data_IF_869526345096
#
_entry.id   IF_869526345096
#
_cell.length_a   1.000
_cell.length_b   1.000
_cell.length_c   1.000
_cell.angle_alpha   90.00
_cell.angle_beta   90.00
_cell.angle_gamma   90.00
#
_symmetry.space_group_name_H-M   'P 1'
#
loop_
_entity.id
_entity.type
_entity.pdbx_description
1 polymer ?
2 non-polymer ?
3 non-polymer ?
4 non-polymer ?
5 water ?
#
# COMPACT_ATOMS: atom_id res chain seq x y z
N UNK A 1 -15.52 1.08 5.76
CA UNK A 1 -14.97 0.54 4.48
C UNK A 1 -14.69 1.71 3.57
N UNK A 2 -13.81 1.50 2.58
CA UNK A 2 -13.65 2.50 1.55
C UNK A 2 -13.85 1.77 0.21
N UNK A 3 -14.12 2.53 -0.83
CA UNK A 3 -14.48 1.92 -2.11
C UNK A 3 -13.79 2.67 -3.25
N UNK A 4 -13.53 1.98 -4.35
CA UNK A 4 -13.02 2.63 -5.58
C UNK A 4 -13.56 1.87 -6.82
N UNK A 5 -14.13 2.61 -7.74
CA UNK A 5 -14.65 2.08 -9.00
C UNK A 5 -13.76 2.51 -10.19
N UNK A 6 -13.31 1.53 -10.93
CA UNK A 6 -12.57 1.78 -12.15
C UNK A 6 -13.46 2.31 -13.27
N UNK A 7 -14.73 1.95 -13.24
CA UNK A 7 -15.61 2.45 -14.25
C UNK A 7 -15.88 3.96 -14.10
N UNK A 8 -15.46 4.75 -15.09
CA UNK A 8 -15.60 6.22 -14.96
C UNK A 8 -14.48 6.88 -14.13
N UNK A 9 -13.48 6.09 -13.73
CA UNK A 9 -12.40 6.65 -12.88
C UNK A 9 -11.51 7.67 -13.61
N UNK A 10 -11.09 8.68 -12.87
CA UNK A 10 -10.22 9.69 -13.43
C UNK A 10 -9.22 10.15 -12.31
N UNK A 11 -8.26 11.05 -12.62
CA UNK A 11 -7.37 11.41 -11.50
C UNK A 11 -8.07 11.90 -10.24
N UNK A 12 -9.18 12.60 -10.44
CA UNK A 12 -9.89 13.13 -9.32
C UNK A 12 -10.56 12.03 -8.45
N UNK A 13 -11.29 11.10 -9.08
CA UNK A 13 -11.99 10.09 -8.30
C UNK A 13 -10.96 9.17 -7.61
N UNK A 14 -9.82 8.97 -8.25
CA UNK A 14 -8.77 8.14 -7.65
C UNK A 14 -8.22 8.89 -6.43
N UNK A 15 -8.02 10.21 -6.61
CA UNK A 15 -7.50 11.06 -5.49
C UNK A 15 -8.47 11.01 -4.30
N UNK A 16 -9.77 10.99 -4.60
CA UNK A 16 -10.81 10.91 -3.53
C UNK A 16 -10.72 9.55 -2.83
N UNK A 17 -10.45 8.47 -3.59
CA UNK A 17 -10.30 7.15 -2.96
C UNK A 17 -9.03 7.10 -2.03
N UNK A 18 -7.93 7.66 -2.47
CA UNK A 18 -6.70 7.59 -1.67
C UNK A 18 -6.85 8.46 -0.42
N UNK A 19 -7.50 9.61 -0.59
CA UNK A 19 -7.90 10.40 0.61
C UNK A 19 -8.81 9.58 1.60
N UNK A 20 -9.89 8.92 1.08
CA UNK A 20 -10.72 8.03 1.94
C UNK A 20 -9.92 6.94 2.63
N UNK A 21 -8.97 6.33 1.88
CA UNK A 21 -8.14 5.27 2.44
C UNK A 21 -7.27 5.83 3.60
N UNK A 22 -6.53 6.92 3.36
CA UNK A 22 -5.80 7.58 4.45
C UNK A 22 -6.75 7.88 5.64
N UNK A 23 -7.89 8.45 5.34
CA UNK A 23 -8.78 8.92 6.45
C UNK A 23 -9.41 7.80 7.24
N UNK A 24 -9.41 6.60 6.65
CA UNK A 24 -9.90 5.40 7.35
C UNK A 24 -8.90 4.80 8.35
N UNK A 25 -7.66 5.24 8.33
CA UNK A 25 -6.66 4.64 9.20
C UNK A 25 -6.62 5.47 10.48
N UNK A 26 -6.80 4.81 11.62
CA UNK A 26 -6.96 5.62 12.86
C UNK A 26 -5.62 6.10 13.37
N UNK A 27 -5.61 7.28 14.04
CA UNK A 27 -4.42 7.81 14.69
C UNK A 27 -4.90 8.64 15.90
N UNK A 28 -4.07 8.79 16.92
CA UNK A 28 -4.40 9.66 18.07
C UNK A 28 -3.48 10.88 18.06
N UNK A 29 -2.38 10.79 17.30
CA UNK A 29 -1.30 11.75 17.33
C UNK A 29 -0.78 12.01 15.88
N UNK A 30 -0.30 13.23 15.64
CA UNK A 30 0.54 13.54 14.47
C UNK A 30 1.95 13.82 14.95
N UNK A 31 2.93 13.43 14.17
CA UNK A 31 4.32 13.74 14.46
C UNK A 31 4.71 14.54 13.24
N UNK A 32 5.18 15.74 13.49
CA UNK A 32 5.51 16.69 12.45
C UNK A 32 4.35 16.85 11.47
N UNK A 33 3.15 16.87 12.04
CA UNK A 33 1.94 17.10 11.29
C UNK A 33 1.53 15.92 10.34
N UNK A 34 2.14 14.77 10.57
CA UNK A 34 1.85 13.54 9.81
C UNK A 34 1.22 12.53 10.73
N UNK A 35 0.02 11.98 10.37
CA UNK A 35 -0.65 10.98 11.20
C UNK A 35 0.25 9.81 11.56
N UNK A 36 0.24 9.44 12.85
CA UNK A 36 1.07 8.37 13.40
C UNK A 36 0.16 7.17 13.53
N UNK A 37 0.39 6.12 12.72
CA UNK A 37 -0.46 4.93 12.86
C UNK A 37 -0.33 4.31 14.27
N UNK A 38 -1.38 3.62 14.69
CA UNK A 38 -1.39 3.08 16.05
C UNK A 38 -0.40 1.91 16.23
N UNK A 39 0.18 1.74 17.46
CA UNK A 39 0.98 0.55 17.80
C UNK A 39 0.18 -0.73 17.57
N UNK A 40 -1.09 -0.72 17.94
CA UNK A 40 -1.91 -1.91 17.74
C UNK A 40 -3.38 -1.64 17.89
N UNK A 41 -4.19 -2.58 17.41
CA UNK A 41 -5.64 -2.47 17.46
C UNK A 41 -6.10 -3.91 17.68
N UNK A 42 -7.16 -4.04 18.47
CA UNK A 42 -7.67 -5.33 18.87
C UNK A 42 -8.87 -5.74 18.07
N UNK A 43 -8.85 -7.02 17.70
CA UNK A 43 -10.01 -7.67 17.10
C UNK A 43 -10.18 -7.28 15.67
N UNK A 44 -11.44 -7.26 15.24
CA UNK A 44 -11.80 -7.02 13.87
C UNK A 44 -11.42 -5.61 13.43
N UNK A 45 -11.32 -4.70 14.41
CA UNK A 45 -11.14 -3.28 14.12
C UNK A 45 -9.76 -3.02 13.54
N UNK A 46 -8.89 -4.03 13.63
CA UNK A 46 -7.55 -3.91 13.07
C UNK A 46 -7.57 -3.86 11.52
N UNK A 47 -8.68 -4.25 10.93
CA UNK A 47 -8.72 -4.45 9.46
C UNK A 47 -9.70 -3.54 8.74
N UNK A 48 -9.19 -2.78 7.79
CA UNK A 48 -10.01 -2.03 6.88
C UNK A 48 -10.39 -2.86 5.63
N UNK A 49 -11.64 -2.77 5.20
CA UNK A 49 -12.09 -3.41 3.93
C UNK A 49 -12.15 -2.38 2.82
N UNK A 50 -11.47 -2.68 1.71
CA UNK A 50 -11.44 -1.81 0.55
C UNK A 50 -12.20 -2.56 -0.52
N UNK A 51 -13.30 -1.97 -0.98
CA UNK A 51 -14.02 -2.61 -2.06
C UNK A 51 -13.60 -2.02 -3.37
N UNK A 52 -12.94 -2.85 -4.22
CA UNK A 52 -12.49 -2.39 -5.51
C UNK A 52 -13.33 -3.03 -6.61
N UNK A 53 -13.65 -2.21 -7.62
CA UNK A 53 -14.54 -2.65 -8.72
C UNK A 53 -13.75 -2.40 -10.02
N UNK A 54 -13.63 -3.46 -10.81
CA UNK A 54 -13.03 -3.32 -12.14
C UNK A 54 -14.00 -2.59 -13.08
N UNK A 55 -13.51 -2.30 -14.27
CA UNK A 55 -14.31 -1.57 -15.20
C UNK A 55 -15.69 -2.17 -15.48
N UNK A 56 -15.77 -3.49 -15.51
CA UNK A 56 -17.01 -4.22 -15.68
C UNK A 56 -17.88 -4.27 -14.45
N UNK A 57 -17.42 -3.75 -13.30
CA UNK A 57 -18.33 -3.81 -12.16
C UNK A 57 -18.16 -5.00 -11.22
N UNK A 58 -17.27 -5.91 -11.59
CA UNK A 58 -16.92 -7.02 -10.70
C UNK A 58 -16.03 -6.49 -9.59
N UNK A 59 -16.04 -7.17 -8.44
CA UNK A 59 -15.42 -6.59 -7.25
C UNK A 59 -14.62 -7.62 -6.44
N UNK A 60 -13.54 -7.15 -5.81
CA UNK A 60 -12.94 -7.88 -4.71
C UNK A 60 -12.99 -6.96 -3.50
N UNK A 61 -12.94 -7.56 -2.31
CA UNK A 61 -12.76 -6.79 -1.12
C UNK A 61 -11.39 -7.13 -0.56
N UNK A 62 -10.61 -6.10 -0.30
CA UNK A 62 -9.25 -6.29 0.16
C UNK A 62 -9.15 -5.90 1.65
N UNK A 63 -8.55 -6.78 2.46
CA UNK A 63 -8.46 -6.51 3.93
C UNK A 63 -7.09 -5.95 4.20
N UNK A 64 -7.07 -4.79 4.85
CA UNK A 64 -5.83 -4.11 5.10
C UNK A 64 -5.60 -3.86 6.62
N UNK A 65 -4.41 -4.13 7.13
CA UNK A 65 -4.15 -3.93 8.58
C UNK A 65 -3.96 -2.38 8.77
N UNK A 66 -4.77 -1.77 9.64
CA UNK A 66 -4.84 -0.29 9.75
C UNK A 66 -3.64 0.29 10.53
N UNK A 67 -2.85 -0.61 11.13
CA UNK A 67 -1.66 -0.20 11.87
C UNK A 67 -0.45 -0.07 10.98
N UNK A 68 -0.46 -0.72 9.79
CA UNK A 68 0.71 -0.67 8.94
C UNK A 68 0.45 -0.58 7.42
N UNK A 69 -0.82 -0.56 7.04
CA UNK A 69 -1.29 -0.52 5.62
C UNK A 69 -0.83 -1.77 4.85
N UNK A 70 -0.61 -2.85 5.56
CA UNK A 70 -0.28 -4.13 4.87
C UNK A 70 -1.54 -4.81 4.38
N UNK A 71 -1.55 -5.20 3.10
CA UNK A 71 -2.66 -6.02 2.62
C UNK A 71 -2.49 -7.44 3.22
N UNK A 72 -3.54 -7.98 3.83
CA UNK A 72 -3.45 -9.30 4.43
C UNK A 72 -4.01 -10.38 3.47
N UNK A 73 -5.06 -10.02 2.76
CA UNK A 73 -5.79 -10.99 1.91
C UNK A 73 -6.96 -10.33 1.26
N UNK A 74 -7.80 -11.05 0.52
CA UNK A 74 -8.92 -10.42 -0.20
C UNK A 74 -9.96 -11.49 -0.43
N UNK A 75 -11.18 -11.05 -0.68
CA UNK A 75 -12.25 -11.92 -1.05
C UNK A 75 -12.68 -11.70 -2.50
N UNK A 76 -12.90 -12.80 -3.20
CA UNK A 76 -13.31 -12.74 -4.61
C UNK A 76 -14.41 -13.76 -4.77
N UNK A 77 -15.63 -13.24 -4.93
CA UNK A 77 -16.90 -13.97 -4.89
C UNK A 77 -17.04 -14.73 -3.57
N UNK A 78 -16.82 -16.04 -3.58
CA UNK A 78 -17.08 -16.80 -2.34
C UNK A 78 -15.82 -17.43 -1.83
N UNK A 79 -14.69 -17.00 -2.40
CA UNK A 79 -13.38 -17.54 -2.03
C UNK A 79 -12.55 -16.43 -1.43
N UNK A 80 -11.96 -16.69 -0.26
CA UNK A 80 -10.97 -15.78 0.36
C UNK A 80 -9.55 -16.24 0.06
N UNK A 81 -8.63 -15.29 -0.04
CA UNK A 81 -7.18 -15.59 -0.29
C UNK A 81 -6.40 -14.83 0.72
N UNK A 82 -5.41 -15.42 1.35
CA UNK A 82 -4.60 -14.70 2.34
C UNK A 82 -3.20 -15.06 2.06
N UNK A 83 -2.27 -14.12 2.33
CA UNK A 83 -0.86 -14.38 2.26
C UNK A 83 -0.45 -15.48 3.20
N UNK A 84 0.65 -16.12 2.85
CA UNK A 84 1.16 -17.25 3.65
C UNK A 84 2.15 -16.67 4.71
N UNK A 85 1.55 -16.16 5.78
CA UNK A 85 2.34 -15.44 6.82
C UNK A 85 1.50 -15.33 8.08
N UNK A 86 2.17 -15.30 9.25
CA UNK A 86 1.30 -15.41 10.46
C UNK A 86 0.29 -14.26 10.65
N UNK A 87 0.67 -13.05 10.28
CA UNK A 87 -0.25 -11.94 10.43
C UNK A 87 -1.47 -12.09 9.56
N UNK A 88 -1.36 -12.76 8.40
CA UNK A 88 -2.53 -12.92 7.55
C UNK A 88 -3.38 -14.03 8.06
N UNK A 89 -2.72 -15.07 8.58
CA UNK A 89 -3.50 -16.12 9.16
C UNK A 89 -4.35 -15.58 10.30
N UNK A 90 -3.77 -14.71 11.14
CA UNK A 90 -4.56 -14.07 12.20
C UNK A 90 -5.69 -13.25 11.62
N UNK A 91 -5.42 -12.49 10.54
CA UNK A 91 -6.50 -11.73 9.92
C UNK A 91 -7.62 -12.64 9.49
N UNK A 92 -7.29 -13.87 9.09
CA UNK A 92 -8.34 -14.74 8.51
C UNK A 92 -9.28 -15.16 9.62
N UNK A 93 -8.88 -14.88 10.86
CA UNK A 93 -9.79 -15.11 11.97
C UNK A 93 -10.92 -14.09 12.05
N UNK A 94 -10.67 -12.91 11.48
CA UNK A 94 -11.61 -11.83 11.59
C UNK A 94 -12.37 -11.44 10.32
N UNK A 95 -11.77 -11.61 9.14
CA UNK A 95 -12.44 -11.10 7.94
C UNK A 95 -12.78 -12.21 6.96
N UNK A 96 -13.87 -12.04 6.21
CA UNK A 96 -14.28 -12.96 5.13
C UNK A 96 -14.58 -14.36 5.68
N UNK A 97 -14.97 -14.41 6.95
CA UNK A 97 -15.41 -15.66 7.57
C UNK A 97 -16.56 -16.33 6.81
N UNK A 98 -17.44 -15.55 6.18
CA UNK A 98 -18.50 -16.12 5.38
C UNK A 98 -18.07 -16.72 4.02
N UNK A 99 -16.79 -16.63 3.61
CA UNK A 99 -16.34 -17.27 2.35
C UNK A 99 -16.58 -18.76 2.41
N UNK A 100 -17.00 -19.32 1.29
CA UNK A 100 -17.15 -20.78 1.20
C UNK A 100 -15.84 -21.53 1.33
N UNK A 101 -14.74 -20.98 0.84
CA UNK A 101 -13.42 -21.67 1.01
C UNK A 101 -12.33 -20.63 1.16
N UNK A 102 -11.22 -21.02 1.80
CA UNK A 102 -10.11 -20.10 2.04
C UNK A 102 -8.90 -20.71 1.42
N UNK A 103 -8.28 -19.98 0.50
CA UNK A 103 -7.01 -20.38 -0.09
C UNK A 103 -5.90 -19.59 0.50
N UNK A 104 -4.83 -20.28 0.91
CA UNK A 104 -3.60 -19.56 1.33
C UNK A 104 -2.68 -19.49 0.13
N UNK A 105 -2.36 -18.28 -0.28
CA UNK A 105 -1.49 -18.05 -1.44
C UNK A 105 -0.16 -18.65 -1.10
N UNK A 106 0.63 -19.10 -2.11
CA UNK A 106 1.90 -19.77 -1.85
C UNK A 106 3.13 -18.77 -1.78
N UNK A 107 2.90 -17.63 -1.12
CA UNK A 107 3.95 -16.70 -0.81
C UNK A 107 3.43 -15.80 0.32
N UNK A 108 4.37 -15.19 1.05
CA UNK A 108 4.04 -14.06 1.93
C UNK A 108 3.85 -12.74 1.11
N UNK A 109 3.52 -11.66 1.81
CA UNK A 109 3.26 -10.37 1.15
C UNK A 109 4.42 -9.41 0.98
N UNK A 110 5.59 -9.92 1.22
CA UNK A 110 6.87 -9.33 1.01
C UNK A 110 7.21 -9.07 -0.50
N UNK A 111 7.67 -7.84 -0.81
CA UNK A 111 8.00 -7.51 -2.20
C UNK A 111 8.97 -8.52 -2.85
N UNK A 112 9.99 -8.97 -2.14
CA UNK A 112 10.86 -9.93 -2.81
C UNK A 112 10.16 -11.24 -3.12
N UNK A 113 9.42 -11.76 -2.16
CA UNK A 113 8.72 -13.04 -2.39
C UNK A 113 7.74 -12.88 -3.53
N UNK A 114 7.03 -11.74 -3.58
CA UNK A 114 6.05 -11.52 -4.67
C UNK A 114 6.73 -11.44 -6.04
N UNK A 115 7.91 -10.81 -6.09
CA UNK A 115 8.63 -10.62 -7.34
C UNK A 115 9.13 -11.95 -7.86
N UNK A 116 9.58 -12.81 -6.95
CA UNK A 116 10.05 -14.13 -7.38
C UNK A 116 8.86 -14.96 -7.89
N UNK A 117 7.72 -14.94 -7.18
CA UNK A 117 6.53 -15.62 -7.72
C UNK A 117 6.09 -15.12 -9.07
N UNK A 118 6.15 -13.81 -9.25
CA UNK A 118 5.68 -13.15 -10.44
C UNK A 118 6.65 -13.35 -11.58
N UNK A 119 7.93 -13.57 -11.26
CA UNK A 119 8.92 -13.81 -12.31
C UNK A 119 9.58 -12.51 -12.80
N UNK A 120 9.32 -11.39 -12.10
CA UNK A 120 9.85 -10.08 -12.48
C UNK A 120 9.86 -9.07 -11.32
N UNK A 121 10.85 -8.15 -11.34
CA UNK A 121 10.92 -7.18 -10.25
C UNK A 121 9.86 -6.14 -10.52
N UNK A 122 9.47 -5.38 -9.54
CA UNK A 122 8.46 -4.41 -9.93
C UNK A 122 8.97 -3.22 -10.75
N UNK A 123 10.29 -3.06 -10.90
CA UNK A 123 10.81 -2.11 -11.89
C UNK A 123 10.29 -2.36 -13.28
N UNK A 124 9.89 -3.58 -13.54
CA UNK A 124 9.50 -3.96 -14.88
C UNK A 124 8.01 -4.17 -15.03
N UNK A 125 7.24 -3.88 -13.99
CA UNK A 125 5.78 -4.12 -14.03
C UNK A 125 5.06 -2.76 -14.12
N UNK A 126 4.38 -2.46 -15.26
CA UNK A 126 3.68 -1.17 -15.39
C UNK A 126 2.58 -1.06 -14.33
N UNK A 127 2.37 0.16 -13.82
CA UNK A 127 1.31 0.42 -12.85
C UNK A 127 0.53 1.61 -13.36
N UNK A 128 -0.65 1.85 -12.78
CA UNK A 128 -1.50 2.85 -13.33
C UNK A 128 -2.90 2.34 -13.02
N UNK A 129 -3.87 3.14 -13.41
CA UNK A 129 -5.24 2.73 -13.22
C UNK A 129 -5.65 1.57 -14.17
N UNK A 130 -5.21 1.61 -15.43
CA UNK A 130 -5.52 0.38 -16.23
C UNK A 130 -4.91 -0.87 -15.63
N UNK A 131 -3.70 -0.80 -15.11
CA UNK A 131 -3.11 -1.97 -14.50
C UNK A 131 -3.85 -2.43 -13.25
N UNK A 132 -4.49 -1.49 -12.51
CA UNK A 132 -5.35 -1.85 -11.37
C UNK A 132 -6.65 -2.55 -11.75
N UNK A 133 -7.26 -2.07 -12.82
CA UNK A 133 -8.37 -2.80 -13.40
C UNK A 133 -7.99 -4.22 -13.78
N UNK A 134 -6.82 -4.40 -14.42
CA UNK A 134 -6.37 -5.77 -14.75
C UNK A 134 -6.14 -6.60 -13.49
N UNK A 135 -5.57 -5.95 -12.45
CA UNK A 135 -5.18 -6.68 -11.25
C UNK A 135 -6.44 -7.21 -10.60
N UNK A 136 -7.46 -6.35 -10.50
CA UNK A 136 -8.76 -6.74 -9.87
C UNK A 136 -9.29 -7.95 -10.65
N UNK A 137 -9.27 -7.86 -11.99
CA UNK A 137 -9.81 -8.93 -12.84
C UNK A 137 -9.03 -10.23 -12.65
N UNK A 138 -7.73 -10.14 -12.54
CA UNK A 138 -6.89 -11.32 -12.35
C UNK A 138 -7.26 -11.99 -11.02
N UNK A 139 -7.46 -11.17 -10.00
CA UNK A 139 -7.61 -11.72 -8.66
C UNK A 139 -8.94 -12.39 -8.50
N UNK A 140 -9.86 -12.13 -9.43
CA UNK A 140 -11.20 -12.71 -9.41
C UNK A 140 -11.18 -14.24 -9.53
N UNK A 141 -10.19 -14.75 -10.25
CA UNK A 141 -10.00 -16.19 -10.37
C UNK A 141 -8.59 -16.62 -10.14
N UNK A 142 -8.47 -17.58 -9.26
CA UNK A 142 -7.19 -17.98 -8.74
C UNK A 142 -6.21 -18.38 -9.82
N UNK A 143 -5.04 -17.81 -9.74
CA UNK A 143 -3.94 -18.24 -10.55
C UNK A 143 -2.77 -17.62 -9.77
N UNK A 144 -1.94 -18.44 -9.11
CA UNK A 144 -0.99 -17.85 -8.11
C UNK A 144 0.17 -17.05 -8.73
N UNK A 145 0.71 -17.53 -9.85
CA UNK A 145 1.63 -16.73 -10.63
C UNK A 145 1.07 -15.38 -11.10
N UNK A 146 -0.12 -15.37 -11.69
CA UNK A 146 -0.74 -14.13 -12.26
C UNK A 146 -1.06 -13.19 -11.05
N UNK A 147 -1.55 -13.80 -9.98
CA UNK A 147 -1.92 -13.04 -8.79
C UNK A 147 -0.70 -12.33 -8.16
N UNK A 148 0.48 -12.93 -8.15
CA UNK A 148 1.62 -12.22 -7.54
C UNK A 148 1.83 -10.87 -8.24
N UNK A 149 1.75 -10.88 -9.58
CA UNK A 149 1.95 -9.65 -10.36
C UNK A 149 0.79 -8.70 -10.05
N UNK A 150 -0.43 -9.23 -9.93
CA UNK A 150 -1.58 -8.38 -9.69
C UNK A 150 -1.42 -7.72 -8.31
N UNK A 151 -0.88 -8.47 -7.36
CA UNK A 151 -0.76 -7.99 -6.00
C UNK A 151 0.37 -6.94 -5.91
N UNK A 152 1.45 -7.11 -6.68
CA UNK A 152 2.41 -6.02 -6.82
C UNK A 152 1.80 -4.75 -7.31
N UNK A 153 0.89 -4.82 -8.29
CA UNK A 153 0.15 -3.64 -8.77
C UNK A 153 -0.81 -3.09 -7.71
N UNK A 154 -1.57 -4.00 -7.11
CA UNK A 154 -2.56 -3.58 -6.14
C UNK A 154 -1.92 -2.89 -4.92
N UNK A 155 -0.83 -3.50 -4.38
CA UNK A 155 -0.13 -2.92 -3.17
C UNK A 155 0.39 -1.49 -3.43
N UNK A 156 1.04 -1.29 -4.60
CA UNK A 156 1.53 0.04 -4.95
C UNK A 156 0.46 1.07 -5.24
N UNK A 157 -0.60 0.65 -5.91
CA UNK A 157 -1.63 1.63 -6.28
C UNK A 157 -2.62 1.93 -5.14
N UNK A 158 -2.53 1.22 -4.02
CA UNK A 158 -3.47 1.51 -2.92
C UNK A 158 -2.55 1.95 -1.73
N UNK A 159 -2.01 0.98 -1.02
CA UNK A 159 -1.11 1.29 0.15
C UNK A 159 0.02 2.28 -0.06
N UNK A 160 0.83 2.08 -1.08
CA UNK A 160 1.96 2.95 -1.36
C UNK A 160 1.54 4.37 -1.70
N UNK A 161 0.43 4.47 -2.48
CA UNK A 161 -0.18 5.79 -2.82
C UNK A 161 -0.75 6.45 -1.54
N UNK A 162 -1.32 5.65 -0.63
CA UNK A 162 -1.86 6.26 0.61
C UNK A 162 -0.66 6.82 1.40
N UNK A 163 0.45 6.10 1.40
CA UNK A 163 1.62 6.50 2.17
C UNK A 163 2.39 7.72 1.68
N UNK A 164 2.43 7.93 0.37
CA UNK A 164 3.21 8.96 -0.24
C UNK A 164 2.48 9.70 -1.31
N UNK A 165 2.30 11.02 -1.13
CA UNK A 165 1.61 11.85 -2.07
C UNK A 165 2.26 11.76 -3.48
N UNK A 166 3.58 11.60 -3.52
CA UNK A 166 4.26 11.51 -4.81
C UNK A 166 3.78 10.24 -5.57
N UNK A 167 3.56 9.16 -4.82
CA UNK A 167 3.16 7.89 -5.47
C UNK A 167 1.75 8.03 -5.92
N UNK A 168 0.90 8.65 -5.07
CA UNK A 168 -0.44 9.00 -5.54
C UNK A 168 -0.45 9.81 -6.88
N UNK A 169 0.31 10.86 -6.95
CA UNK A 169 0.49 11.61 -8.19
C UNK A 169 1.02 10.76 -9.39
N UNK A 170 1.98 9.88 -9.13
CA UNK A 170 2.48 8.99 -10.18
C UNK A 170 1.37 8.19 -10.78
N UNK A 171 0.47 7.66 -9.93
CA UNK A 171 -0.69 6.90 -10.40
C UNK A 171 -1.70 7.77 -11.12
N UNK A 172 -1.94 8.97 -10.60
CA UNK A 172 -2.86 9.87 -11.33
C UNK A 172 -2.35 10.18 -12.75
N UNK A 173 -1.03 10.27 -12.92
CA UNK A 173 -0.43 10.54 -14.21
C UNK A 173 -0.65 9.30 -15.11
N UNK A 174 -0.91 8.14 -14.49
CA UNK A 174 -1.04 6.92 -15.20
C UNK A 174 -2.49 6.51 -15.19
N UNK A 175 -3.39 7.50 -15.29
CA UNK A 175 -4.83 7.18 -15.14
C UNK A 175 -5.32 6.45 -16.40
N UNK A 176 -4.65 6.71 -17.54
CA UNK A 176 -5.17 6.16 -18.82
C UNK A 176 -4.13 5.45 -19.67
N UNK A 177 -2.94 5.35 -19.10
CA UNK A 177 -1.74 4.71 -19.66
C UNK A 177 -0.85 4.23 -18.52
N UNK A 178 -0.63 2.91 -18.40
CA UNK A 178 0.34 2.36 -17.50
C UNK A 178 1.76 2.70 -17.77
N UNK A 179 2.54 2.77 -16.69
CA UNK A 179 3.96 2.87 -16.93
C UNK A 179 4.72 2.31 -15.78
N UNK A 180 5.88 1.71 -16.01
CA UNK A 180 6.62 1.16 -14.86
C UNK A 180 6.90 2.34 -13.84
N UNK A 181 7.02 2.01 -12.56
CA UNK A 181 7.22 3.08 -11.51
C UNK A 181 8.58 3.77 -11.69
N UNK A 182 8.64 5.08 -11.39
CA UNK A 182 9.92 5.80 -11.43
C UNK A 182 10.83 5.19 -10.36
N UNK A 183 12.15 5.35 -10.52
CA UNK A 183 13.12 4.95 -9.51
C UNK A 183 12.76 5.59 -8.14
N UNK A 184 12.34 6.85 -8.15
CA UNK A 184 11.95 7.55 -6.91
C UNK A 184 10.80 6.78 -6.19
N UNK A 185 9.84 6.32 -6.98
CA UNK A 185 8.70 5.55 -6.44
C UNK A 185 9.19 4.32 -5.68
N UNK A 186 10.02 3.50 -6.34
CA UNK A 186 10.64 2.30 -5.75
C UNK A 186 11.41 2.62 -4.46
N UNK A 187 12.22 3.67 -4.54
CA UNK A 187 13.00 4.17 -3.40
C UNK A 187 12.07 4.49 -2.20
N UNK A 188 10.97 5.22 -2.46
CA UNK A 188 10.07 5.64 -1.38
C UNK A 188 9.44 4.43 -0.74
N UNK A 189 9.01 3.49 -1.58
CA UNK A 189 8.37 2.27 -1.04
C UNK A 189 9.30 1.57 -0.11
N UNK A 190 10.54 1.47 -0.54
CA UNK A 190 11.54 0.74 0.17
C UNK A 190 12.00 1.48 1.44
N UNK A 191 11.79 2.78 1.50
CA UNK A 191 12.22 3.56 2.68
C UNK A 191 11.12 3.92 3.68
N UNK A 192 9.91 3.40 3.48
CA UNK A 192 8.82 3.92 4.29
C UNK A 192 9.03 3.62 5.79
N UNK A 193 9.50 2.42 6.10
CA UNK A 193 9.72 2.08 7.48
C UNK A 193 10.87 2.93 8.05
N UNK A 194 11.95 2.99 7.30
CA UNK A 194 13.08 3.85 7.64
C UNK A 194 12.69 5.31 7.90
N UNK A 195 12.00 5.90 6.95
CA UNK A 195 11.48 7.27 7.11
C UNK A 195 10.55 7.47 8.32
N UNK A 196 9.58 6.56 8.47
CA UNK A 196 8.71 6.57 9.61
C UNK A 196 9.54 6.57 10.90
N UNK A 197 10.51 5.67 11.01
CA UNK A 197 11.34 5.62 12.21
C UNK A 197 12.13 6.95 12.45
N UNK A 198 12.81 7.46 11.43
CA UNK A 198 13.62 8.68 11.53
C UNK A 198 12.79 9.93 11.84
N UNK A 199 11.55 10.01 11.34
CA UNK A 199 10.69 11.12 11.65
C UNK A 199 10.25 11.07 13.12
N UNK A 200 9.86 9.91 13.62
CA UNK A 200 9.61 9.77 15.05
C UNK A 200 10.87 10.00 15.95
N UNK A 201 12.06 9.51 15.57
CA UNK A 201 13.28 9.78 16.36
C UNK A 201 13.68 11.27 16.36
N UNK A 202 13.38 11.95 15.27
CA UNK A 202 13.51 13.41 15.18
C UNK A 202 12.82 14.19 16.31
N UNK A 203 11.71 13.66 16.86
CA UNK A 203 10.85 14.37 17.81
C UNK A 203 11.60 14.82 19.03
N UNK A 204 12.56 14.02 19.47
CA UNK A 204 13.46 14.45 20.56
C UNK A 204 14.90 14.77 20.14
N UNK A 205 15.07 15.18 18.90
CA UNK A 205 16.40 15.37 18.40
C UNK A 205 16.38 16.64 17.54
N UNK A 206 15.47 17.57 17.88
CA UNK A 206 15.48 18.89 17.20
C UNK A 206 15.17 18.76 15.71
N UNK A 207 14.37 17.75 15.39
CA UNK A 207 13.98 17.56 13.97
C UNK A 207 15.04 16.86 13.12
N UNK A 208 16.17 16.44 13.70
CA UNK A 208 17.32 15.84 12.95
C UNK A 208 17.17 14.31 13.02
N UNK A 209 17.33 13.63 11.87
CA UNK A 209 17.31 12.15 11.87
C UNK A 209 18.54 11.61 12.61
N UNK A 210 18.34 10.60 13.45
CA UNK A 210 19.48 9.86 14.04
C UNK A 210 20.35 9.22 13.00
N UNK A 211 19.73 8.73 11.92
CA UNK A 211 20.46 8.10 10.84
C UNK A 211 19.81 8.58 9.55
N UNK A 212 20.60 9.16 8.64
CA UNK A 212 20.09 9.71 7.39
C UNK A 212 19.44 8.63 6.54
N UNK A 213 18.42 8.99 5.80
CA UNK A 213 17.73 8.06 4.93
C UNK A 213 18.17 8.37 3.49
N UNK A 214 18.64 7.36 2.75
CA UNK A 214 18.99 7.60 1.34
C UNK A 214 17.83 7.26 0.37
N UNK A 215 17.45 8.23 -0.45
CA UNK A 215 16.43 8.11 -1.46
C UNK A 215 16.94 8.40 -2.88
N UNK A 216 16.22 7.92 -3.90
CA UNK A 216 16.36 8.47 -5.26
C UNK A 216 15.36 9.60 -5.55
N UNK A 217 15.81 10.73 -6.11
CA UNK A 217 14.88 11.83 -6.44
C UNK A 217 14.22 11.73 -7.86
N UNK A 218 13.37 12.70 -8.19
CA UNK A 218 12.66 12.75 -9.50
C UNK A 218 13.49 12.74 -10.79
N UNK A 219 14.78 13.08 -10.69
CA UNK A 219 15.70 13.08 -11.86
C UNK A 219 16.57 11.81 -11.82
N UNK A 220 16.25 10.88 -10.93
CA UNK A 220 17.03 9.65 -10.81
C UNK A 220 18.32 9.80 -10.01
N UNK A 221 18.44 10.87 -9.23
CA UNK A 221 19.64 11.15 -8.40
C UNK A 221 19.47 10.73 -6.93
N UNK A 222 20.51 10.08 -6.35
CA UNK A 222 20.52 9.59 -4.95
C UNK A 222 20.74 10.70 -3.91
N UNK A 223 19.77 10.92 -3.02
CA UNK A 223 19.86 12.00 -2.03
C UNK A 223 19.76 11.50 -0.60
N UNK A 224 20.43 12.20 0.29
CA UNK A 224 20.42 11.91 1.71
C UNK A 224 19.33 12.76 2.38
N UNK A 225 18.41 12.14 3.11
CA UNK A 225 17.39 12.89 3.90
C UNK A 225 17.96 12.88 5.33
N UNK A 226 18.16 14.07 5.90
CA UNK A 226 18.79 14.19 7.22
C UNK A 226 17.91 14.85 8.26
N UNK A 227 16.81 15.48 7.86
CA UNK A 227 16.02 16.21 8.84
C UNK A 227 14.61 16.47 8.33
N UNK A 228 13.73 16.85 9.24
CA UNK A 228 12.28 17.03 8.93
C UNK A 228 11.93 18.20 8.01
N UNK A 229 12.89 19.03 7.67
CA UNK A 229 12.64 20.12 6.69
C UNK A 229 12.66 19.66 5.23
N UNK A 230 13.04 18.40 4.98
CA UNK A 230 13.15 17.89 3.62
C UNK A 230 11.70 17.83 3.04
N UNK A 231 11.52 18.12 1.75
CA UNK A 231 10.21 18.00 1.11
C UNK A 231 9.58 16.58 1.35
N UNK A 232 10.39 15.55 1.47
CA UNK A 232 9.87 14.18 1.66
C UNK A 232 9.01 14.13 2.92
N UNK A 233 9.48 14.85 3.95
CA UNK A 233 8.71 14.97 5.22
C UNK A 233 7.59 16.03 5.25
N UNK A 234 7.87 17.19 4.67
CA UNK A 234 6.88 18.29 4.77
C UNK A 234 5.74 18.15 3.76
N UNK A 235 5.99 17.41 2.70
CA UNK A 235 4.98 17.36 1.64
C UNK A 235 4.55 15.94 1.25
N UNK A 236 5.49 15.03 1.25
CA UNK A 236 5.30 13.76 0.53
C UNK A 236 4.65 12.69 1.43
N UNK A 237 5.36 12.28 2.47
CA UNK A 237 4.87 11.25 3.39
C UNK A 237 3.57 11.64 4.09
N UNK A 238 2.59 10.71 4.10
CA UNK A 238 1.28 10.97 4.67
C UNK A 238 0.95 10.13 5.85
N UNK A 239 1.71 9.10 6.11
CA UNK A 239 1.40 8.17 7.20
C UNK A 239 2.68 7.63 7.79
N UNK A 240 2.70 7.48 9.12
CA UNK A 240 3.92 6.94 9.72
C UNK A 240 3.69 5.61 10.40
N UNK A 241 4.53 4.67 10.02
CA UNK A 241 4.58 3.40 10.70
C UNK A 241 5.10 3.68 12.13
N UNK A 242 4.32 3.26 13.13
CA UNK A 242 4.69 3.43 14.55
C UNK A 242 6.01 2.68 14.83
N UNK A 243 7.00 3.34 15.47
CA UNK A 243 8.27 2.63 15.82
C UNK A 243 8.06 1.35 16.64
N UNK A 244 6.94 1.24 17.34
CA UNK A 244 6.66 -0.03 18.03
C UNK A 244 6.56 -1.24 17.06
N UNK A 245 6.24 -0.95 15.81
CA UNK A 245 6.11 -1.96 14.75
C UNK A 245 7.31 -2.04 13.80
N UNK A 246 8.44 -1.48 14.25
CA UNK A 246 9.67 -1.44 13.47
C UNK A 246 10.78 -2.16 14.25
#
# INVERSE_FOLDING_TARGET
DVSFRLSGADPSSYGMFIKDLRNALPHTEKVYNIPLLLPSVSGAGRYLLMHLFNYDGNTITVAVDVTNVYIMGYLALTTSYFFNEPAADLASQYVFRSARRKITLPYSGNYERLQIAAGKPREKIPIGLPALDTAISTLLHYDSTAAAGALLVLIQTTAEAARFKYIEQQIQERAYRDEVPSSATISLENSWSGLSKQIQLAQGNNGVFRTPTVLVDSKGNRVQITNVTSNVVTSNIQLLLNTKNI
#
